data_IF_466941720132
#
_entry.id   IF_466941720132
#
_cell.length_a   1.000
_cell.length_b   1.000
_cell.length_c   1.000
_cell.angle_alpha   90.00
_cell.angle_beta   90.00
_cell.angle_gamma   90.00
#
_symmetry.space_group_name_H-M   'P 1'
#
loop_
_entity.id
_entity.type
_entity.pdbx_description
1 polymer ?
#
# COMPACT_ATOMS: atom_id res chain seq x y z
N UNK A 1 -12.64 4.82 12.97
CA UNK A 1 -11.65 4.00 11.80
C UNK A 1 -11.11 2.62 12.14
N UNK A 2 -10.44 2.74 12.94
CA UNK A 2 -8.93 1.07 13.67
C UNK A 2 -10.21 -0.06 14.05
N UNK A 3 -10.75 0.82 15.03
CA UNK A 3 -12.23 -0.09 15.73
C UNK A 3 -12.74 -0.50 14.76
N UNK A 4 -13.20 -0.10 14.21
CA UNK A 4 -14.34 -0.56 12.86
C UNK A 4 -13.49 -1.83 12.14
N UNK A 5 -12.87 -1.32 11.61
CA UNK A 5 -11.98 -2.00 11.17
C UNK A 5 -11.24 -3.87 12.37
N UNK A 6 -11.45 -3.32 13.15
CA UNK A 6 -10.69 -4.31 14.18
C UNK A 6 -12.06 -5.03 14.46
N UNK A 7 -12.91 -4.70 14.37
CA UNK A 7 -14.45 -5.65 14.50
C UNK A 7 -14.72 -6.10 13.40
N UNK A 8 -14.16 -5.62 12.10
CA UNK A 8 -14.74 -6.17 11.15
C UNK A 8 -13.81 -7.42 10.93
N UNK A 9 -12.68 -7.07 11.17
CA UNK A 9 -11.80 -8.17 11.27
C UNK A 9 -11.94 -9.56 11.94
N UNK A 10 -12.02 -9.40 13.03
CA UNK A 10 -12.89 -10.30 14.23
C UNK A 10 -13.66 -10.85 13.87
N UNK A 11 -14.62 -10.35 12.87
CA UNK A 11 -16.36 -11.15 12.61
C UNK A 11 -15.46 -11.71 11.23
N UNK A 12 -15.33 -11.38 10.59
CA UNK A 12 -14.29 -12.27 9.11
C UNK A 12 -13.51 -13.78 10.05
N UNK A 13 -13.00 -13.40 11.15
CA UNK A 13 -12.01 -14.45 11.49
C UNK A 13 -12.73 -15.02 11.74
N UNK A 14 -14.32 -14.81 12.74
CA UNK A 14 -14.99 -16.04 13.20
C UNK A 14 -15.58 -17.02 12.75
N UNK A 15 -15.98 -16.16 11.41
CA UNK A 15 -16.70 -16.77 9.79
C UNK A 15 -15.71 -17.52 9.23
N UNK A 16 -14.49 -17.84 9.66
CA UNK A 16 -13.39 -18.02 8.44
C UNK A 16 -12.97 -17.52 7.07
N UNK A 17 -13.46 -16.06 6.96
CA UNK A 17 -13.29 -15.41 6.00
C UNK A 17 -11.63 -14.84 6.26
N UNK A 18 -11.04 -14.81 5.08
CA UNK A 18 -9.71 -14.35 4.70
C UNK A 18 -9.97 -12.70 4.32
N UNK A 19 -9.49 -11.93 4.52
CA UNK A 19 -9.38 -10.07 4.00
C UNK A 19 -8.65 -10.04 3.06
N UNK A 20 -8.98 -9.36 2.09
CA UNK A 20 -7.03 -8.14 1.63
C UNK A 20 -8.20 -6.79 1.08
N UNK A 21 -6.99 -6.21 1.43
CA UNK A 21 -6.94 -4.85 1.36
C UNK A 21 -6.50 -3.96 -0.10
N UNK A 22 -7.26 -3.53 -1.01
CA UNK A 22 -7.18 -2.97 -1.76
C UNK A 22 -6.81 -1.31 -2.06
N UNK A 23 -5.28 -1.26 -1.83
CA UNK A 23 -4.87 0.37 -2.10
C UNK A 23 -5.42 1.24 -3.09
N UNK A 24 -5.25 2.49 -2.52
CA UNK A 24 -5.71 3.56 -3.97
C UNK A 24 -4.31 3.25 -4.98
N UNK A 25 -4.35 4.10 -6.13
CA UNK A 25 -3.86 3.70 -6.62
C UNK A 25 -2.81 5.02 -6.81
N UNK A 26 -1.57 4.66 -6.77
CA UNK A 26 -0.26 5.11 -6.36
C UNK A 26 0.89 5.42 -7.45
N UNK A 27 0.28 6.71 -8.21
CA UNK A 27 1.21 6.93 -9.28
C UNK A 27 2.47 7.89 -8.92
N UNK A 28 2.22 7.89 -7.99
CA UNK A 28 3.44 9.16 -7.43
C UNK A 28 4.88 8.27 -7.34
N UNK A 29 4.70 7.20 -6.37
CA UNK A 29 5.69 5.86 -6.71
C UNK A 29 6.67 5.79 -7.39
N UNK A 30 5.87 5.71 -9.25
CA UNK A 30 6.89 5.84 -10.07
C UNK A 30 7.32 7.28 -10.63
N UNK A 31 6.72 8.16 -9.87
CA UNK A 31 7.65 9.57 -10.60
C UNK A 31 8.76 10.12 -10.24
N UNK A 32 9.49 11.03 -10.98
CA UNK A 32 10.45 11.60 -10.09
C UNK A 32 10.49 12.51 -8.89
N UNK A 33 8.70 13.18 -8.94
CA UNK A 33 8.66 14.19 -8.06
C UNK A 33 8.68 13.53 -6.65
N UNK A 34 9.45 13.94 -5.74
CA UNK A 34 9.40 13.22 -4.44
C UNK A 34 8.25 13.96 -3.28
N UNK A 35 7.52 15.13 -3.64
CA UNK A 35 6.54 15.72 -3.17
C UNK A 35 5.08 14.08 -2.81
N UNK A 36 5.53 14.06 -4.27
CA UNK A 36 4.07 13.08 -4.91
C UNK A 36 4.48 11.34 -4.41
N UNK A 37 5.86 11.06 -4.76
CA UNK A 37 6.45 10.28 -3.64
C UNK A 37 6.05 9.61 -2.41
N UNK A 38 6.60 11.19 -1.87
CA UNK A 38 5.86 11.39 -0.16
C UNK A 38 3.97 11.06 0.03
N UNK A 39 3.62 11.65 -0.66
CA UNK A 39 2.29 11.36 -0.79
C UNK A 39 2.16 10.20 -0.85
N UNK A 40 2.22 9.47 -2.05
CA UNK A 40 1.91 7.94 -2.44
C UNK A 40 2.26 6.99 -0.61
N UNK A 41 3.44 7.19 -0.32
CA UNK A 41 3.98 6.46 0.53
C UNK A 41 3.14 7.02 1.79
N UNK A 42 2.52 7.67 2.44
CA UNK A 42 1.83 8.37 3.11
C UNK A 42 0.36 7.39 3.21
N UNK A 43 0.10 7.60 2.06
CA UNK A 43 -0.99 7.26 1.92
C UNK A 43 -1.13 5.43 2.14
N UNK A 44 -0.32 4.49 1.17
CA UNK A 44 0.18 3.21 1.65
C UNK A 44 0.56 3.12 2.88
N UNK A 45 1.05 3.63 3.52
CA UNK A 45 1.12 3.68 5.16
C UNK A 45 -0.16 3.54 5.62
N UNK A 46 -1.03 4.26 5.52
CA UNK A 46 -2.44 4.43 6.37
C UNK A 46 -3.29 3.32 5.39
N UNK A 47 -2.95 2.74 4.50
CA UNK A 47 -3.53 1.43 3.67
C UNK A 47 -3.01 0.49 4.79
N UNK A 48 -1.74 0.21 5.08
CA UNK A 48 -1.38 -0.66 5.85
C UNK A 48 -1.64 -0.98 6.91
N UNK A 49 -2.00 0.40 7.85
CA UNK A 49 -2.28 0.27 8.99
C UNK A 49 -3.53 -0.45 9.62
N UNK A 50 -4.83 -0.02 8.27
CA UNK A 50 -5.73 -0.27 8.18
C UNK A 50 -6.17 -1.63 7.79
N UNK A 51 -5.35 -2.32 7.33
CA UNK A 51 -5.26 -4.10 6.54
C UNK A 51 -4.48 -4.81 8.28
N UNK A 52 -3.74 -3.73 8.90
CA UNK A 52 -3.52 -4.78 9.87
C UNK A 52 -4.19 -4.70 10.96
N UNK A 53 -5.33 -3.84 10.78
CA UNK A 53 -6.78 -3.53 11.89
C UNK A 53 -7.88 -4.60 11.38
N UNK A 54 -7.36 -4.70 10.34
CA UNK A 54 -8.46 -5.89 9.64
C UNK A 54 -8.02 -6.77 9.64
N UNK A 55 -6.43 -7.18 9.87
CA UNK A 55 -6.08 -8.55 10.38
C UNK A 55 -5.95 -9.30 8.68
N UNK A 56 -5.83 -8.81 7.46
CA UNK A 56 -5.85 -8.64 6.39
C UNK A 56 -4.53 -9.43 6.04
N UNK A 57 -4.28 -10.73 5.77
CA UNK A 57 -3.02 -11.14 5.07
C UNK A 57 -2.14 -10.73 3.73
N UNK A 58 -3.01 -9.74 3.05
CA UNK A 58 -2.97 -9.41 2.07
C UNK A 58 -3.00 -8.08 1.51
N UNK A 59 -2.36 -7.05 0.75
CA UNK A 59 -2.99 -5.49 0.48
C UNK A 59 -2.25 -5.55 -0.83
N UNK A 60 -3.04 -5.28 -1.75
CA UNK A 60 -2.50 -5.22 -2.99
C UNK A 60 -2.60 -3.82 -3.46
N UNK A 61 -1.79 -3.91 -4.16
CA UNK A 61 -1.41 -2.07 -4.31
C UNK A 61 -1.00 -2.21 -5.96
N UNK A 62 -1.17 -1.08 -6.82
CA UNK A 62 -0.92 -0.40 -8.10
C UNK A 62 -0.33 0.43 -8.53
N UNK A 63 1.18 0.50 -9.10
CA UNK A 63 1.51 1.06 -8.89
C UNK A 63 2.05 2.40 -9.77
N UNK A 64 0.74 2.14 -11.14
CA UNK A 64 0.87 2.75 -12.27
C UNK A 64 2.01 2.47 -13.11
N UNK A 65 2.31 3.33 -13.93
CA UNK A 65 3.43 3.24 -15.20
C UNK A 65 3.92 4.68 -15.31
N UNK A 66 4.82 4.75 -15.99
CA UNK A 66 6.22 5.52 -16.62
C UNK A 66 6.81 4.58 -17.70
N UNK A 67 6.64 5.06 -19.00
CA UNK A 67 7.63 4.82 -20.03
C UNK A 67 8.21 5.75 -20.29
N UNK A 68 8.41 6.89 -19.81
CA UNK A 68 9.33 7.76 -20.26
C UNK A 68 10.44 7.41 -19.42
N UNK A 69 10.61 6.94 -18.54
CA UNK A 69 12.21 6.47 -17.68
C UNK A 69 12.46 4.67 -17.99
N UNK A 70 13.71 4.38 -17.86
CA UNK A 70 14.38 2.86 -18.03
C UNK A 70 13.61 2.33 -16.89
N UNK A 71 13.13 0.81 -17.16
CA UNK A 71 12.83 -0.07 -15.94
C UNK A 71 13.39 -0.28 -14.88
N UNK A 72 14.94 -0.10 -15.27
CA UNK A 72 15.80 -0.18 -13.94
C UNK A 72 15.87 1.01 -12.82
N UNK A 73 15.80 1.90 -13.91
CA UNK A 73 15.64 3.52 -13.06
C UNK A 73 14.35 3.63 -12.20
N UNK A 74 13.06 3.33 -12.77
CA UNK A 74 11.62 2.86 -11.52
C UNK A 74 11.89 1.70 -10.58
N UNK A 75 12.49 0.89 -10.98
CA UNK A 75 12.97 -0.69 -9.59
C UNK A 75 13.14 -0.08 -8.84
N UNK A 76 14.61 0.67 -9.38
CA UNK A 76 14.85 1.30 -7.71
C UNK A 76 14.00 2.07 -7.13
N UNK A 77 13.75 2.79 -8.24
CA UNK A 77 12.89 4.31 -7.21
C UNK A 77 11.75 3.24 -6.19
N UNK A 78 11.21 2.57 -7.19
CA UNK A 78 10.05 2.00 -6.24
C UNK A 78 10.94 0.93 -5.03
N UNK A 79 11.50 0.62 -5.40
CA UNK A 79 12.17 -0.47 -4.33
C UNK A 79 12.83 0.32 -3.08
N UNK A 80 13.54 1.72 -2.93
CA UNK A 80 14.07 2.79 -2.30
C UNK A 80 12.68 3.12 -1.84
N UNK A 81 11.21 3.65 -2.27
CA UNK A 81 10.80 4.09 -1.10
C UNK A 81 9.73 3.20 -0.57
N UNK A 82 9.78 1.60 -1.31
CA UNK A 82 8.76 0.52 -0.29
C UNK A 82 10.02 0.11 0.81
N UNK A 83 10.80 0.32 0.60
CA UNK A 83 11.77 -0.19 2.01
C UNK A 83 11.80 0.85 3.11
N UNK A 84 11.33 2.10 2.95
CA UNK A 84 11.17 3.00 4.05
C UNK A 84 9.65 2.92 4.59
N UNK A 85 9.04 1.92 3.92
CA UNK A 85 7.94 1.56 4.52
C UNK A 85 8.39 0.19 5.35
N UNK A 86 8.27 -0.54 4.99
CA UNK A 86 8.39 -1.68 4.96
C UNK A 86 9.41 -2.29 5.98
N UNK A 87 10.54 -1.63 6.70
CA UNK A 87 11.38 -1.91 7.07
C UNK A 87 11.58 -1.79 8.60
#
# INVERSE_FOLDING_TARGET
>A
KEKRCQAFGELAAERDIRLSVHAPYFAGLTLPDEDRGRQSLAALEHTMKLGKALTAPVIVAHFGSNYSEEPNVLMDRIRSRLDSVVS
#
